data_IF_629492395285
#
_entry.id   IF_629492395285
#
_cell.length_a   1.000
_cell.length_b   1.000
_cell.length_c   1.000
_cell.angle_alpha   90.00
_cell.angle_beta   90.00
_cell.angle_gamma   90.00
#
_symmetry.space_group_name_H-M   'P 1'
#
loop_
_entity.id
_entity.type
_entity.pdbx_description
1 polymer ?
#
# COMPACT_ATOMS: atom_id res chain seq x y z
N UNK A 1 -18.81 -9.53 -2.73
CA UNK A 1 -18.96 -8.51 -1.56
C UNK A 1 -20.10 -7.70 -1.39
N UNK A 2 -20.58 -7.20 -2.49
CA UNK A 2 -22.39 -6.46 -2.25
C UNK A 2 -23.30 -6.96 -1.38
N UNK A 3 -23.22 -8.66 -1.67
CA UNK A 3 -24.59 -9.23 -0.61
C UNK A 3 -24.02 -9.23 0.81
N UNK A 4 -23.07 -9.03 1.08
CA UNK A 4 -22.16 -9.07 2.59
C UNK A 4 -22.29 -8.35 2.67
N UNK A 5 -22.44 -6.56 2.59
CA UNK A 5 -22.38 -5.49 2.67
C UNK A 5 -24.31 -5.37 2.68
N UNK A 6 -24.46 -5.61 1.70
CA UNK A 6 -26.10 -5.31 1.95
C UNK A 6 -26.74 -5.99 3.05
N UNK A 7 -26.49 -7.69 3.04
CA UNK A 7 -26.95 -8.26 4.54
C UNK A 7 -27.02 -7.41 5.63
N UNK A 8 -25.76 -7.36 5.77
CA UNK A 8 -25.44 -6.42 7.38
C UNK A 8 -26.41 -5.09 7.14
N UNK A 9 -26.61 -4.27 6.28
CA UNK A 9 -27.41 -2.74 6.24
C UNK A 9 -28.51 -3.36 6.09
N UNK A 10 -29.28 -4.58 5.96
CA UNK A 10 -30.67 -5.03 6.37
C UNK A 10 -31.01 -5.23 7.70
N UNK A 11 -29.80 -6.12 8.12
CA UNK A 11 -29.83 -6.80 9.65
C UNK A 11 -29.46 -5.51 10.88
N UNK A 12 -28.47 -4.58 10.38
CA UNK A 12 -28.28 -2.99 10.95
C UNK A 12 -28.76 -1.92 10.10
N UNK A 13 -30.39 -1.13 10.66
CA UNK A 13 -30.48 -0.15 9.54
C UNK A 13 -29.61 1.01 10.23
N UNK A 14 -28.05 0.71 10.00
CA UNK A 14 -27.36 2.30 9.80
C UNK A 14 -27.23 2.53 8.83
N UNK A 15 -27.46 3.73 8.48
CA UNK A 15 -28.00 4.96 7.27
C UNK A 15 -26.30 5.45 6.81
N UNK A 16 -26.03 6.24 7.90
CA UNK A 16 -25.12 6.88 8.35
C UNK A 16 -23.87 6.64 8.39
N UNK A 17 -22.03 6.36 8.09
CA UNK A 17 -21.40 6.10 9.07
C UNK A 17 -20.27 7.50 9.04
N UNK A 18 -19.60 7.22 9.59
CA UNK A 18 -18.92 8.79 9.96
C UNK A 18 -17.39 8.42 9.76
N UNK A 19 -17.23 7.39 8.84
CA UNK A 19 -15.69 7.25 8.65
C UNK A 19 -15.62 6.53 7.61
N UNK A 20 -15.34 6.30 6.05
CA UNK A 20 -14.68 5.25 4.94
C UNK A 20 -13.99 4.86 5.19
N UNK A 21 -12.72 3.73 4.42
CA UNK A 21 -11.50 4.18 4.00
C UNK A 21 -11.55 2.62 3.73
N UNK A 22 -10.85 2.94 2.56
CA UNK A 22 -10.12 1.63 1.56
C UNK A 22 -8.39 1.53 1.74
N UNK A 23 -8.12 0.00 2.13
CA UNK A 23 -6.88 0.12 2.50
C UNK A 23 -6.03 -1.03 1.02
N UNK A 24 -5.28 -1.22 0.28
CA UNK A 24 -4.53 -2.32 -0.12
C UNK A 24 -3.37 -1.80 0.61
N UNK A 25 -2.72 -3.60 1.00
CA UNK A 25 -1.34 -4.03 1.93
C UNK A 25 -0.95 -4.51 0.62
N UNK A 26 0.36 -4.29 0.15
CA UNK A 26 1.01 -4.74 -1.28
C UNK A 26 2.63 -5.70 -0.33
N UNK A 27 2.52 -7.05 -0.70
CA UNK A 27 3.92 -7.73 0.25
C UNK A 27 4.47 -8.01 -0.74
N UNK A 28 5.23 -7.59 -1.05
CA UNK A 28 6.34 -7.82 -2.51
C UNK A 28 7.28 -8.95 -1.92
N UNK A 29 7.53 -9.90 -2.57
CA UNK A 29 8.72 -11.12 -2.26
C UNK A 29 9.28 -11.38 -3.67
N UNK A 30 10.57 -11.57 -3.53
CA UNK A 30 11.61 -11.50 -4.47
C UNK A 30 12.22 -12.36 -4.05
N UNK A 31 12.21 -13.93 -4.58
CA UNK A 31 13.08 -14.98 -4.43
C UNK A 31 14.82 -15.05 -4.46
N UNK A 32 14.95 -14.11 -5.15
CA UNK A 32 16.39 -13.99 -5.64
C UNK A 32 17.38 -12.22 -5.34
N UNK A 33 18.40 -12.05 -5.00
CA UNK A 33 19.26 -10.98 -5.83
C UNK A 33 18.73 -9.96 -4.05
N UNK A 34 19.80 -9.14 -3.88
CA UNK A 34 19.96 -8.04 -3.03
C UNK A 34 18.94 -7.92 -2.17
N UNK A 35 18.79 -8.32 -0.86
CA UNK A 35 17.57 -7.47 -0.10
C UNK A 35 17.09 -6.38 0.39
N UNK A 36 18.21 -5.40 -0.41
CA UNK A 36 18.39 -3.83 0.21
C UNK A 36 18.12 -3.43 -1.25
N UNK A 37 18.66 -4.08 -2.35
CA UNK A 37 18.70 -3.10 -3.34
C UNK A 37 17.12 -3.57 -4.32
N UNK A 38 16.59 -2.25 -4.62
CA UNK A 38 15.43 -2.31 -5.09
C UNK A 38 15.03 -1.71 -6.49
N UNK A 39 16.50 -1.46 -7.47
CA UNK A 39 16.66 -0.34 -8.41
C UNK A 39 15.90 -1.66 -9.29
N UNK A 40 14.68 -0.78 -10.74
CA UNK A 40 14.41 -1.21 -11.56
C UNK A 40 13.03 -2.51 -10.93
N UNK A 41 12.72 -1.97 -9.80
CA UNK A 41 11.67 -2.61 -9.21
C UNK A 41 10.71 -1.38 -8.43
N UNK A 42 11.01 -0.63 -7.99
CA UNK A 42 10.44 0.14 -6.84
C UNK A 42 11.15 1.86 -6.97
N UNK A 43 10.34 2.92 -7.07
CA UNK A 43 10.79 3.93 -7.29
C UNK A 43 11.89 4.31 -6.41
N UNK A 44 12.79 4.81 -6.60
CA UNK A 44 14.40 5.03 -6.03
C UNK A 44 14.16 5.34 -4.59
N UNK A 45 13.10 6.91 -5.21
CA UNK A 45 12.74 7.88 -3.63
C UNK A 45 12.31 7.36 -2.40
N UNK A 46 11.95 6.10 -2.50
CA UNK A 46 11.07 5.18 -1.80
C UNK A 46 12.47 4.07 -0.71
N UNK A 47 13.40 3.90 -1.33
CA UNK A 47 13.98 3.25 -0.84
C UNK A 47 15.97 3.52 -0.33
N UNK A 48 15.98 4.61 -1.37
CA UNK A 48 17.78 5.52 -1.43
C UNK A 48 17.99 5.41 -0.29
N UNK A 49 17.62 6.52 0.59
CA UNK A 49 18.11 6.61 2.27
C UNK A 49 18.55 5.33 2.95
N UNK A 50 18.35 4.23 2.50
CA UNK A 50 18.60 2.72 3.25
C UNK A 50 19.57 2.48 2.73
N UNK A 51 19.87 2.88 0.81
CA UNK A 51 21.59 2.60 0.47
C UNK A 51 22.74 3.54 0.85
N UNK A 52 22.00 5.12 0.74
CA UNK A 52 22.76 5.99 0.89
C UNK A 52 23.09 5.97 2.15
N UNK A 53 22.19 6.33 3.22
CA UNK A 53 22.64 7.09 4.97
C UNK A 53 23.83 5.73 5.24
N UNK A 54 23.71 4.16 5.31
CA UNK A 54 24.03 3.41 6.02
C UNK A 54 25.01 2.61 5.25
N UNK A 55 25.41 3.30 4.17
CA UNK A 55 26.70 2.87 2.92
C UNK A 55 27.49 1.28 3.57
N UNK A 56 27.22 0.22 3.33
CA UNK A 56 28.23 -0.75 3.35
C UNK A 56 28.25 -1.68 4.66
N UNK A 57 27.07 -1.10 5.67
CA UNK A 57 26.36 -2.12 6.68
C UNK A 57 25.59 -3.06 6.65
N UNK A 58 25.82 -4.28 6.73
CA UNK A 58 25.25 -5.75 6.17
C UNK A 58 24.01 -6.15 7.30
N UNK A 59 23.84 -5.13 8.48
CA UNK A 59 23.30 -5.00 9.75
C UNK A 59 21.95 -4.19 9.90
N UNK A 60 21.33 -4.53 8.54
CA UNK A 60 19.65 -3.41 8.70
C UNK A 60 18.87 -4.52 9.14
N UNK A 61 18.24 -4.37 10.11
CA UNK A 61 16.98 -5.03 10.66
C UNK A 61 15.57 -4.55 10.33
N UNK A 62 15.56 -3.43 9.94
CA UNK A 62 14.06 -2.79 9.35
C UNK A 62 14.35 -1.59 8.86
N UNK A 63 13.94 -1.26 7.54
CA UNK A 63 13.25 0.17 7.45
C UNK A 63 12.10 0.74 7.11
N UNK A 64 11.41 0.86 8.32
CA UNK A 64 9.94 1.62 7.61
C UNK A 64 9.42 3.07 7.21
N UNK A 65 9.18 3.46 6.66
CA UNK A 65 8.47 5.02 6.58
C UNK A 65 7.58 5.20 6.61
N UNK A 66 6.44 6.65 6.78
CA UNK A 66 5.02 6.53 6.63
C UNK A 66 5.04 8.03 6.88
N UNK A 67 3.90 8.30 5.53
CA UNK A 67 3.55 9.69 5.08
C UNK A 67 1.90 9.71 5.31
N UNK A 68 1.37 10.70 6.07
CA UNK A 68 0.53 11.14 6.52
C UNK A 68 0.03 12.46 5.32
N UNK A 69 -0.67 12.50 4.50
CA UNK A 69 -1.36 14.02 3.26
C UNK A 69 -2.65 13.53 3.18
N UNK A 70 -2.95 14.93 2.71
CA UNK A 70 -4.26 15.25 1.91
C UNK A 70 -3.74 15.10 0.52
N UNK A 71 -4.79 14.13 0.05
CA UNK A 71 -4.68 13.99 -1.47
C UNK A 71 -6.06 14.32 -2.17
N UNK A 72 -6.03 15.50 -3.00
CA UNK A 72 -7.71 15.91 -2.97
C UNK A 72 -8.02 16.67 -1.70
N UNK A 73 -9.29 15.62 -1.34
CA UNK A 73 -9.83 15.96 0.24
C UNK A 73 -9.87 14.81 1.17
N UNK A 74 -8.99 13.99 0.83
CA UNK A 74 -8.91 12.73 1.41
C UNK A 74 -7.92 12.53 2.47
N UNK A 75 -7.48 11.69 3.34
CA UNK A 75 -6.69 11.68 4.20
C UNK A 75 -5.95 9.99 3.63
N UNK A 76 -4.85 10.27 3.28
CA UNK A 76 -3.93 9.20 2.84
C UNK A 76 -3.01 8.80 3.61
N UNK A 77 -2.85 7.52 3.98
CA UNK A 77 -1.78 7.43 4.63
C UNK A 77 -0.98 6.19 4.13
N UNK A 78 0.20 6.37 3.73
CA UNK A 78 1.04 5.64 3.28
C UNK A 78 2.56 5.12 3.85
N UNK A 79 2.57 3.68 4.46
CA UNK A 79 3.59 3.12 4.81
C UNK A 79 4.15 2.19 4.08
N UNK A 80 5.49 2.51 4.07
CA UNK A 80 6.22 1.87 3.03
C UNK A 80 7.50 1.32 3.53
N UNK A 81 8.50 0.76 2.48
CA UNK A 81 10.01 0.08 3.06
C UNK A 81 9.98 -1.34 3.45
N UNK A 82 11.19 -1.66 3.68
CA UNK A 82 11.88 -2.71 3.96
C UNK A 82 11.45 -3.75 5.57
N UNK A 83 10.15 -4.04 5.39
CA UNK A 83 9.65 -4.55 6.43
C UNK A 83 10.14 -5.89 7.49
N UNK A 84 11.04 -6.75 6.70
CA UNK A 84 11.70 -7.74 7.23
C UNK A 84 10.30 -8.73 7.69
N UNK A 85 10.62 -9.83 7.61
CA UNK A 85 8.98 -11.10 8.05
C UNK A 85 10.39 -11.82 9.22
N UNK A 86 11.96 -11.54 8.99
CA UNK A 86 12.37 -12.40 10.26
C UNK A 86 13.00 -12.05 11.32
N UNK A 87 11.87 -10.34 11.80
CA UNK A 87 13.03 -9.36 12.82
C UNK A 87 12.90 -10.29 14.37
N UNK A 88 13.65 -10.27 14.56
CA UNK A 88 14.70 -9.40 14.90
C UNK A 88 15.92 -9.62 14.15
N UNK A 89 15.94 -10.37 13.40
CA UNK A 89 17.20 -11.02 12.69
C UNK A 89 17.59 -9.61 11.82
N UNK A 90 18.52 -9.67 11.18
CA UNK A 90 18.95 -9.00 9.89
C UNK A 90 18.47 -9.23 8.75
N UNK A 91 17.63 -8.37 7.98
CA UNK A 91 17.35 -8.66 6.67
C UNK A 91 18.04 -9.45 5.87
N UNK A 92 17.84 -10.73 5.52
CA UNK A 92 18.08 -11.78 4.68
C UNK A 92 17.21 -12.30 3.35
N UNK A 93 15.93 -11.28 3.67
CA UNK A 93 14.90 -11.44 2.31
C UNK A 93 14.54 -10.42 1.84
N UNK A 94 14.39 -10.74 0.06
CA UNK A 94 13.89 -9.15 -0.39
C UNK A 94 12.26 -9.26 -0.43
N UNK A 95 12.20 -8.36 0.53
CA UNK A 95 10.76 -7.89 0.89
C UNK A 95 10.24 -6.37 0.84
N UNK A 96 9.40 -6.08 0.19
CA UNK A 96 9.41 -4.58 0.56
C UNK A 96 7.47 -4.24 0.38
N UNK A 97 7.35 -3.91 1.45
CA UNK A 97 5.75 -3.34 1.70
C UNK A 97 5.56 -1.78 1.22
N UNK A 98 4.44 -1.75 0.40
CA UNK A 98 3.86 -0.72 -0.10
C UNK A 98 2.23 -0.59 0.34
N UNK A 99 1.69 0.00 1.23
CA UNK A 99 0.48 -0.21 2.32
C UNK A 99 0.12 1.54 2.30
N UNK A 100 -0.99 1.46 1.48
CA UNK A 100 -2.25 2.64 1.04
C UNK A 100 -3.36 2.31 2.05
N UNK A 101 -3.49 3.57 2.48
CA UNK A 101 -5.13 3.59 3.56
C UNK A 101 -5.36 4.65 3.17
N UNK A 102 -6.52 4.95 2.29
CA UNK A 102 -7.26 6.44 2.02
C UNK A 102 -8.60 6.27 2.88
N UNK A 103 -8.82 7.21 3.18
CA UNK A 103 -10.11 7.54 4.14
C UNK A 103 -10.34 8.90 4.29
N UNK A 104 -11.67 9.02 4.32
CA UNK A 104 -12.27 10.19 5.09
C UNK A 104 -13.30 9.98 6.37
N UNK A 105 -13.45 11.16 7.01
CA UNK A 105 -14.03 11.20 8.17
C UNK A 105 -15.55 12.04 7.79
N UNK A 106 -15.83 12.16 6.75
CA UNK A 106 -17.07 12.84 6.38
C UNK A 106 -17.75 12.05 7.08
N UNK A 107 -19.43 12.47 7.33
CA UNK A 107 -20.72 11.87 7.28
C UNK A 107 -21.05 11.35 5.82
N UNK A 108 -21.22 10.31 6.01
CA UNK A 108 -21.95 9.39 4.59
C UNK A 108 -22.99 8.59 4.88
N UNK A 109 -23.66 8.69 3.55
CA UNK A 109 -25.28 7.89 3.47
C UNK A 109 -24.05 6.53 3.25
N UNK A 110 -24.86 5.23 3.33
CA UNK A 110 -24.61 3.83 3.38
C UNK A 110 -24.60 3.53 1.96
N UNK A 111 -25.17 4.23 1.32
CA UNK A 111 -25.77 3.92 -0.40
C UNK A 111 -24.62 4.72 -0.92
N UNK A 112 -23.67 5.75 -0.82
CA UNK A 112 -22.80 6.02 -1.13
C UNK A 112 -21.06 4.98 -1.26
N UNK A 113 -20.97 4.42 0.27
CA UNK A 113 -20.07 3.60 0.30
C UNK A 113 -19.23 2.97 -1.07
N UNK A 114 -19.58 2.64 -1.88
CA UNK A 114 -19.09 1.96 -2.94
C UNK A 114 -18.25 3.04 -4.28
N UNK A 115 -19.38 4.26 -4.00
CA UNK A 115 -19.01 5.90 -5.03
C UNK A 115 -17.55 6.10 -4.28
N UNK A 116 -17.25 5.65 -3.16
CA UNK A 116 -16.27 6.24 -2.34
C UNK A 116 -14.80 5.80 -2.19
N UNK A 117 -15.57 4.10 -2.30
CA UNK A 117 -14.93 3.26 -2.29
C UNK A 117 -13.78 3.12 -4.17
N UNK A 118 -14.58 3.52 -4.68
CA UNK A 118 -14.18 3.90 -6.60
C UNK A 118 -13.22 5.49 -6.27
N UNK A 119 -13.37 6.34 -5.57
CA UNK A 119 -12.82 6.96 -5.89
C UNK A 119 -11.52 6.57 -4.99
N UNK A 120 -11.73 6.59 -4.03
CA UNK A 120 -10.17 5.62 -3.09
C UNK A 120 -9.61 4.95 -3.87
N UNK A 121 -9.91 3.99 -4.54
CA UNK A 121 -8.94 3.23 -5.67
C UNK A 121 -8.38 3.54 -6.77
N UNK A 122 -8.62 4.77 -7.14
CA UNK A 122 -8.36 5.75 -8.02
C UNK A 122 -6.85 6.58 -7.93
N UNK A 123 -7.38 6.63 -6.42
CA UNK A 123 -6.19 7.61 -5.69
C UNK A 123 -5.13 6.82 -5.28
N UNK A 124 -4.96 5.33 -4.41
CA UNK A 124 -4.48 4.05 -4.42
C UNK A 124 -3.58 3.72 -5.95
N UNK A 125 -4.49 3.79 -6.87
CA UNK A 125 -3.69 3.12 -8.09
C UNK A 125 -3.02 4.31 -8.45
N UNK A 126 -3.00 5.38 -8.69
CA UNK A 126 -2.02 6.32 -8.73
C UNK A 126 -0.80 6.69 -8.29
N UNK A 127 -0.89 6.22 -6.64
CA UNK A 127 0.19 6.32 -5.70
C UNK A 127 0.98 4.86 -5.89
N UNK A 128 0.24 3.97 -6.19
CA UNK A 128 0.64 2.30 -6.40
C UNK A 128 1.73 2.77 -7.57
N UNK A 129 1.42 3.34 -9.08
CA UNK A 129 1.96 3.52 -10.09
C UNK A 129 3.26 4.32 -10.28
N UNK A 130 3.07 5.18 -8.96
CA UNK A 130 4.13 6.25 -8.77
C UNK A 130 5.12 5.81 -7.84
N UNK A 131 4.78 4.36 -7.22
CA UNK A 131 5.61 4.01 -5.93
C UNK A 131 6.86 3.01 -6.71
N UNK A 132 6.51 1.91 -8.19
CA UNK A 132 6.87 0.78 -8.57
C UNK A 132 7.41 1.02 -10.42
N UNK A 133 8.26 0.38 -10.85
CA UNK A 133 8.98 0.63 -12.27
C UNK A 133 8.40 -0.78 -12.70
N UNK A 134 8.91 -0.69 -14.02
CA UNK A 134 8.43 -1.37 -15.04
C UNK A 134 8.56 -2.88 -14.91
N UNK A 135 9.55 -3.19 -13.72
CA UNK A 135 10.45 -4.23 -13.94
C UNK A 135 9.47 -4.85 -12.68
N UNK A 136 9.22 -4.70 -11.92
CA UNK A 136 8.16 -4.79 -10.81
C UNK A 136 6.65 -5.16 -11.57
N UNK A 137 6.26 -4.24 -12.69
CA UNK A 137 4.85 -4.67 -13.15
C UNK A 137 4.88 -6.07 -14.27
N UNK A 138 6.41 -6.09 -14.56
CA UNK A 138 6.92 -7.46 -15.47
C UNK A 138 6.20 -9.04 -14.14
N UNK A 139 6.91 -8.70 -13.34
CA UNK A 139 7.14 -10.01 -12.28
C UNK A 139 5.42 -10.70 -11.62
N UNK A 140 4.98 -9.21 -11.59
CA UNK A 140 3.22 -9.35 -11.08
C UNK A 140 2.61 -10.40 -12.06
N UNK A 141 2.65 -10.00 -13.51
CA UNK A 141 2.01 -10.48 -14.56
C UNK A 141 0.87 -9.72 -14.73
N UNK A 142 0.83 -9.23 -16.18
CA UNK A 142 -0.26 -8.24 -16.72
C UNK A 142 -0.94 -9.17 -16.77
N UNK A 143 -2.45 -9.20 -16.38
CA UNK A 143 -3.99 -9.78 -16.78
C UNK A 143 -4.61 -9.46 -17.71
N UNK A 144 -3.95 -9.69 -19.24
CA UNK A 144 -4.74 -9.29 -20.00
C UNK A 144 -6.15 -9.15 -19.67
N UNK A 145 -6.96 -8.40 -19.39
CA UNK A 145 -8.42 -8.87 -19.52
C UNK A 145 -9.56 -8.59 -20.89
N UNK A 146 -9.38 -9.90 -21.44
CA UNK A 146 -9.79 -10.71 -22.71
C UNK A 146 -11.56 -10.35 -22.31
#
# INVERSE_FOLDING_TARGET
>A
MKLIFETLVDLYPVRITNRVGLRYINQIKIGSGDPIDWNGLIDPSLFSVQREFISGENNLLRSMHYLELKEEEYNLKFQFGLFNSEYPNPISRKEFILDYDCSTNEEIDISKIFGKAKEFNKIIHEWFEKSIQDGLREIMGVVNND
#
